data_IF_083245259894
#
_entry.id   IF_083245259894
#
_cell.length_a   1.000
_cell.length_b   1.000
_cell.length_c   1.000
_cell.angle_alpha   90.00
_cell.angle_beta   90.00
_cell.angle_gamma   90.00
#
_symmetry.space_group_name_H-M   'P 1'
#
loop_
_entity.id
_entity.type
_entity.pdbx_description
1 polymer ?
#
# COMPACT_ATOMS: atom_id res chain seq x y z
N UNK A 1 -19.27 -9.19 -20.24
CA UNK A 1 -17.89 -8.49 -19.83
C UNK A 1 -17.20 -8.76 -18.89
N UNK A 2 -16.06 -9.37 -19.39
CA UNK A 2 -15.27 -10.01 -18.61
C UNK A 2 -14.74 -9.49 -17.06
N UNK A 3 -14.97 -10.09 -15.95
CA UNK A 3 -14.33 -10.01 -14.27
C UNK A 3 -12.96 -9.97 -14.72
N UNK A 4 -12.12 -9.30 -15.22
CA UNK A 4 -10.62 -9.66 -15.02
C UNK A 4 -10.45 -9.47 -13.15
N UNK A 5 -10.19 -11.00 -13.07
CA UNK A 5 -10.09 -11.06 -11.43
C UNK A 5 -9.07 -10.98 -10.97
N UNK A 6 -8.95 -9.96 -10.59
CA UNK A 6 -7.58 -9.95 -9.67
C UNK A 6 -6.93 -10.77 -9.02
N UNK A 7 -6.28 -12.05 -9.18
CA UNK A 7 -5.13 -12.96 -8.64
C UNK A 7 -5.43 -12.89 -6.98
N UNK A 8 -5.83 -13.40 -6.23
CA UNK A 8 -5.93 -13.41 -4.86
C UNK A 8 -4.77 -13.06 -4.27
N UNK A 9 -4.30 -11.89 -3.30
CA UNK A 9 -3.12 -12.24 -2.34
C UNK A 9 -2.07 -12.92 -2.73
N UNK A 10 -2.86 -14.12 -2.53
CA UNK A 10 -2.04 -15.55 -2.47
C UNK A 10 -1.60 -15.99 -3.47
N UNK A 11 -2.38 -15.70 -4.51
CA UNK A 11 -1.92 -16.31 -5.83
C UNK A 11 -0.49 -15.66 -6.37
N UNK A 12 -0.58 -14.62 -6.07
CA UNK A 12 0.77 -13.36 -6.85
C UNK A 12 2.02 -14.12 -5.91
N UNK A 13 1.95 -14.01 -4.33
CA UNK A 13 2.63 -14.93 -3.30
C UNK A 13 3.05 -15.97 -3.89
N UNK A 14 2.40 -16.87 -4.58
CA UNK A 14 2.28 -18.52 -4.78
C UNK A 14 3.50 -18.93 -6.11
N UNK A 15 3.79 -17.33 -6.93
CA UNK A 15 4.53 -17.50 -8.26
C UNK A 15 6.21 -17.68 -7.59
N UNK A 16 6.05 -16.69 -6.48
CA UNK A 16 7.62 -16.63 -6.16
C UNK A 16 7.82 -17.60 -5.55
N UNK A 17 7.17 -18.29 -4.85
CA UNK A 17 7.58 -19.44 -4.12
C UNK A 17 7.66 -20.83 -5.19
N UNK A 18 6.86 -20.77 -6.01
CA UNK A 18 6.51 -21.54 -7.07
C UNK A 18 8.22 -21.53 -8.17
N UNK A 19 8.41 -20.38 -8.85
CA UNK A 19 9.28 -20.02 -9.57
C UNK A 19 11.15 -20.45 -8.58
N UNK A 20 10.79 -20.11 -6.96
CA UNK A 20 11.84 -20.44 -6.53
C UNK A 20 11.98 -22.29 -5.81
N UNK A 21 10.89 -22.90 -6.15
CA UNK A 21 10.94 -24.33 -5.79
C UNK A 21 11.53 -24.48 -7.29
N UNK A 22 11.03 -24.40 -8.36
CA UNK A 22 11.19 -25.28 -9.84
C UNK A 22 12.54 -24.72 -10.58
N UNK A 23 12.70 -23.86 -10.32
CA UNK A 23 14.20 -23.24 -10.85
C UNK A 23 15.59 -22.45 -9.62
N UNK A 24 15.52 -23.05 -8.54
CA UNK A 24 16.37 -22.55 -7.35
C UNK A 24 16.90 -23.38 -6.65
N UNK A 25 18.66 -24.29 -6.40
CA UNK A 25 18.52 -25.24 -5.71
C UNK A 25 18.57 -24.60 -4.21
N UNK A 26 18.51 -25.66 -3.12
CA UNK A 26 18.57 -25.12 -1.60
C UNK A 26 19.86 -24.48 -1.47
N UNK A 27 21.04 -24.02 -1.93
CA UNK A 27 21.88 -23.74 -1.88
C UNK A 27 22.63 -22.57 -2.13
N UNK A 28 21.21 -22.27 -3.23
CA UNK A 28 21.07 -20.83 -4.22
C UNK A 28 20.97 -19.57 -3.30
N UNK A 29 21.74 -18.39 -3.34
CA UNK A 29 21.28 -17.06 -2.53
C UNK A 29 21.17 -16.24 -3.76
N UNK A 30 19.93 -16.20 -4.35
CA UNK A 30 19.56 -15.67 -5.02
C UNK A 30 18.30 -14.26 -4.22
N UNK A 31 19.14 -13.18 -4.47
CA UNK A 31 18.07 -12.01 -4.18
C UNK A 31 16.62 -12.11 -4.58
N UNK A 32 15.96 -11.59 -3.56
CA UNK A 32 14.36 -11.79 -3.30
C UNK A 32 13.89 -10.82 -4.36
N UNK A 33 14.52 -9.54 -4.83
CA UNK A 33 14.19 -8.56 -6.03
C UNK A 33 13.87 -9.35 -7.34
N UNK A 34 15.40 -10.08 -7.45
CA UNK A 34 15.25 -10.92 -8.89
C UNK A 34 14.20 -12.16 -9.14
N UNK A 35 13.75 -12.53 -8.22
CA UNK A 35 12.58 -13.82 -8.06
C UNK A 35 11.36 -13.06 -7.90
N UNK A 36 11.41 -11.54 -7.73
CA UNK A 36 9.79 -10.80 -8.31
C UNK A 36 9.69 -10.19 -9.35
N UNK A 37 11.06 -10.33 -9.83
CA UNK A 37 11.21 -9.77 -11.25
C UNK A 37 11.17 -10.78 -12.41
N UNK A 38 11.50 -11.77 -11.81
CA UNK A 38 11.18 -13.13 -12.94
C UNK A 38 10.00 -13.73 -13.03
N UNK A 39 9.48 -13.39 -11.59
CA UNK A 39 7.93 -14.03 -11.06
C UNK A 39 6.69 -12.58 -11.88
N UNK A 40 7.75 -11.72 -12.40
CA UNK A 40 6.35 -10.52 -12.34
C UNK A 40 5.62 -9.60 -11.11
N UNK A 41 6.25 -9.91 -10.24
CA UNK A 41 5.53 -9.45 -8.99
C UNK A 41 5.53 -8.26 -8.13
N UNK A 42 4.71 -7.44 -7.96
CA UNK A 42 4.93 -6.05 -7.41
C UNK A 42 5.67 -6.55 -5.96
N UNK A 43 6.32 -5.40 -5.44
CA UNK A 43 6.60 -5.78 -4.15
C UNK A 43 5.71 -5.58 -2.78
N UNK A 44 5.12 -6.41 -2.46
CA UNK A 44 4.38 -5.80 -1.23
C UNK A 44 3.91 -4.68 -0.31
N UNK A 45 5.57 -3.74 -0.21
CA UNK A 45 4.82 -2.17 0.21
C UNK A 45 4.51 -1.51 -0.90
N UNK A 46 5.11 -1.78 -2.02
CA UNK A 46 3.90 -0.81 -3.05
C UNK A 46 2.35 -1.22 -3.22
N UNK A 47 2.38 -2.21 -3.22
CA UNK A 47 0.84 -2.34 -3.14
C UNK A 47 0.53 -1.71 -1.89
N UNK A 48 0.68 -1.91 -0.45
CA UNK A 48 0.30 -1.29 0.82
C UNK A 48 0.21 -0.19 1.13
N UNK A 49 1.55 0.95 0.10
CA UNK A 49 1.24 2.31 -0.47
C UNK A 49 0.01 2.98 -1.06
N UNK A 50 0.10 2.17 -1.94
CA UNK A 50 -1.31 2.27 -3.28
C UNK A 50 -2.46 2.22 -2.52
N UNK A 51 -2.85 0.67 -1.83
CA UNK A 51 -4.09 0.79 -1.22
C UNK A 51 -4.29 2.54 0.31
N UNK A 52 -2.97 2.73 1.26
CA UNK A 52 -3.08 3.62 1.69
C UNK A 52 -3.60 4.90 1.19
N UNK A 53 -2.82 5.02 -0.21
CA UNK A 53 -2.85 6.41 -0.54
C UNK A 53 -4.30 6.60 -1.79
N UNK A 54 -5.03 5.26 -1.88
CA UNK A 54 -6.47 5.10 -2.25
C UNK A 54 -7.39 5.37 -1.24
N UNK A 55 -7.62 4.40 0.08
CA UNK A 55 -8.31 5.02 1.09
C UNK A 55 -8.17 6.62 1.89
N UNK A 56 -6.69 7.01 1.56
CA UNK A 56 -6.43 8.42 1.61
C UNK A 56 -7.48 9.41 0.97
N UNK A 57 -7.29 9.10 -0.25
CA UNK A 57 -8.10 9.82 -1.45
C UNK A 57 -9.56 9.43 -1.17
N UNK A 58 -9.99 8.35 -1.02
CA UNK A 58 -11.39 8.31 -0.35
C UNK A 58 -11.92 8.85 0.31
N UNK A 59 -10.99 8.72 1.98
CA UNK A 59 -11.77 9.60 3.06
C UNK A 59 -11.13 11.49 2.69
N UNK A 60 -10.76 11.86 1.90
CA UNK A 60 -10.72 13.43 1.38
C UNK A 60 -11.61 13.31 0.41
N UNK A 61 -12.59 12.66 -0.48
CA UNK A 61 -13.85 13.24 -0.78
C UNK A 61 -15.06 12.67 0.05
N UNK A 62 -14.91 12.13 1.10
CA UNK A 62 -15.94 12.14 1.95
C UNK A 62 -16.84 13.80 2.36
N UNK A 63 -18.06 13.61 2.45
CA UNK A 63 -18.31 14.81 3.36
C UNK A 63 -17.96 14.90 4.46
N UNK A 64 -17.65 16.14 5.05
CA UNK A 64 -16.93 16.42 6.48
C UNK A 64 -18.01 16.22 7.64
N UNK A 65 -19.37 15.77 7.56
CA UNK A 65 -20.02 15.87 8.51
C UNK A 65 -19.80 14.05 9.28
N UNK A 66 -19.60 12.76 7.83
CA UNK A 66 -19.09 11.84 8.26
C UNK A 66 -18.32 11.77 9.58
N UNK A 67 -18.83 10.53 9.83
CA UNK A 67 -18.43 9.99 11.19
C UNK A 67 -16.38 9.39 10.67
N UNK A 68 -16.14 8.76 9.91
CA UNK A 68 -14.76 8.53 9.37
C UNK A 68 -14.04 9.85 8.88
N UNK A 69 -14.58 10.80 8.67
CA UNK A 69 -13.22 11.75 8.07
C UNK A 69 -13.58 12.54 9.39
N UNK A 70 -14.35 12.88 10.62
CA UNK A 70 -14.10 13.29 11.51
C UNK A 70 -13.20 12.61 12.19
N UNK A 71 -13.36 11.02 12.64
CA UNK A 71 -12.29 10.35 13.61
C UNK A 71 -11.05 10.57 12.98
N UNK A 72 -10.99 10.93 11.45
CA UNK A 72 -9.78 10.72 11.04
C UNK A 72 -8.74 11.78 11.26
N UNK A 73 -9.39 12.94 11.27
CA UNK A 73 -8.84 14.44 11.68
C UNK A 73 -8.86 14.61 12.94
N UNK A 74 -9.53 13.76 13.79
CA UNK A 74 -8.71 13.86 15.31
C UNK A 74 -7.74 14.10 16.24
N UNK A 75 -7.27 14.88 16.00
CA UNK A 75 -5.90 14.79 17.13
C UNK A 75 -5.76 14.44 18.40
N UNK A 76 -5.23 13.03 18.95
CA UNK A 76 -5.35 12.83 20.24
C UNK A 76 -4.19 13.20 21.18
N UNK A 77 -4.71 14.24 22.09
CA UNK A 77 -4.14 15.08 23.46
C UNK A 77 -3.04 13.86 23.70
N UNK A 78 -1.77 14.55 23.90
CA UNK A 78 -1.19 14.06 24.92
C UNK A 78 0.49 13.67 24.57
N UNK A 79 1.47 13.42 24.94
CA UNK A 79 3.02 13.18 25.07
C UNK A 79 2.79 11.55 24.73
N UNK A 80 4.06 11.40 23.37
CA UNK A 80 3.93 10.12 22.34
C UNK A 80 5.63 9.74 24.01
N UNK A 81 5.35 8.61 23.91
CA UNK A 81 6.44 7.84 24.68
C UNK A 81 7.92 8.12 24.08
N UNK A 82 8.87 8.25 24.91
CA UNK A 82 10.68 8.57 24.07
C UNK A 82 10.61 7.47 23.54
N UNK A 83 11.47 7.95 22.53
CA UNK A 83 11.89 6.42 21.92
C UNK A 83 11.53 6.32 20.11
N UNK A 84 11.51 5.74 19.59
CA UNK A 84 11.27 5.22 18.94
C UNK A 84 9.14 5.01 18.48
N UNK A 85 8.25 6.08 18.67
CA UNK A 85 7.17 5.36 18.47
C UNK A 85 6.73 5.27 17.12
N UNK A 86 5.51 4.46 16.79
CA UNK A 86 5.07 3.99 15.97
C UNK A 86 4.36 5.11 15.17
N UNK A 87 4.53 5.47 13.78
CA UNK A 87 3.81 6.53 12.85
C UNK A 87 2.50 6.32 13.11
N UNK A 88 1.91 7.92 13.57
CA UNK A 88 0.48 7.91 12.95
C UNK A 88 0.11 7.68 11.66
N UNK A 89 -1.37 7.28 11.63
CA UNK A 89 -1.61 6.45 10.27
C UNK A 89 -1.22 7.96 9.33
N UNK A 90 -1.49 9.27 9.64
CA UNK A 90 -1.35 10.56 8.56
C UNK A 90 -0.07 10.79 8.30
N UNK A 91 1.04 10.56 9.33
CA UNK A 91 2.66 10.76 9.02
C UNK A 91 2.97 9.56 8.16
N UNK A 92 2.22 8.22 8.23
CA UNK A 92 2.56 7.24 6.97
C UNK A 92 1.90 7.63 5.57
N UNK A 93 0.76 8.35 5.51
CA UNK A 93 0.21 8.70 4.28
C UNK A 93 1.32 9.92 3.90
N UNK A 94 1.83 10.94 4.67
CA UNK A 94 3.02 11.60 4.12
C UNK A 94 3.97 10.83 4.09
N UNK A 95 4.39 10.03 4.39
CA UNK A 95 5.95 9.64 4.07
C UNK A 95 5.16 8.95 2.41
N UNK A 96 4.57 7.80 2.12
CA UNK A 96 3.80 7.86 0.89
C UNK A 96 3.89 8.20 -0.30
N UNK A 97 3.09 9.96 0.25
CA UNK A 97 2.94 10.76 -0.94
C UNK A 97 4.83 10.85 -1.36
N UNK A 98 5.36 11.41 -0.51
CA UNK A 98 6.74 11.55 -0.19
C UNK A 98 7.56 11.03 -1.07
N UNK A 99 7.31 9.53 -0.94
CA UNK A 99 8.19 8.40 -1.68
C UNK A 99 8.13 7.96 -2.96
N UNK A 100 6.56 8.47 -3.31
CA UNK A 100 6.17 8.43 -4.48
C UNK A 100 6.44 9.74 -5.71
N UNK A 101 7.11 11.17 -4.96
CA UNK A 101 6.95 12.31 -5.63
C UNK A 101 5.74 12.70 -5.87
N UNK A 102 4.59 12.52 -5.32
CA UNK A 102 3.39 13.24 -5.71
C UNK A 102 3.03 14.49 -5.15
N UNK A 103 2.11 15.50 -5.37
CA UNK A 103 1.30 16.19 -4.51
C UNK A 103 -0.15 15.68 -3.72
N UNK A 104 -0.02 15.81 -2.56
CA UNK A 104 -1.58 15.71 -2.19
C UNK A 104 -2.44 15.75 -2.73
N UNK A 105 -2.68 17.06 -3.78
CA UNK A 105 -4.41 17.29 -4.27
C UNK A 105 -4.66 16.30 -5.37
N UNK A 106 -3.03 15.75 -5.91
CA UNK A 106 -3.22 14.88 -7.14
C UNK A 106 -3.53 13.33 -6.27
N UNK A 107 -3.52 13.05 -5.15
CA UNK A 107 -4.09 11.78 -4.42
C UNK A 107 -5.43 11.67 -4.64
N UNK A 108 -6.28 13.33 -4.29
CA UNK A 108 -7.50 13.08 -3.84
C UNK A 108 -8.10 12.80 -5.43
N UNK A 109 -7.57 13.81 -6.33
CA UNK A 109 -8.52 13.95 -7.62
C UNK A 109 -8.07 12.84 -9.10
N UNK A 110 -6.83 12.14 -8.65
CA UNK A 110 -6.51 11.36 -9.91
C UNK A 110 -7.70 9.91 -9.97
N UNK A 111 -7.97 9.44 -10.95
CA UNK A 111 -8.95 7.98 -11.20
C UNK A 111 -7.98 6.85 -10.59
N UNK A 112 -6.98 6.80 -10.77
CA UNK A 112 -6.01 5.85 -10.30
C UNK A 112 -6.17 5.32 -8.76
N UNK A 113 -6.39 6.39 -7.28
CA UNK A 113 -6.94 6.42 -6.12
C UNK A 113 -8.23 6.04 -6.57
N UNK A 114 -9.17 6.52 -7.06
CA UNK A 114 -10.77 6.07 -7.02
C UNK A 114 -11.04 4.86 -6.51
N UNK A 115 -12.00 4.83 -5.46
CA UNK A 115 -12.44 3.59 -4.42
C UNK A 115 -12.43 2.25 -5.58
N UNK A 116 -12.37 1.37 -4.82
CA UNK A 116 -12.52 -0.23 -5.32
C UNK A 116 -13.98 -0.64 -5.17
N UNK A 117 -14.27 0.32 -4.55
CA UNK A 117 -16.03 -0.05 -3.81
C UNK A 117 -16.65 0.18 -4.30
#
# INVERSE_FOLDING_TARGET
MLRLCMKRKDEKNALCTKYDRENKGKRDRVRNEESRRIAGVERIQERIERSRLQWYGHMRRLDENRIPLRMFNLETEGRRRRGRPRLRWVDMIHKDIQKRGLDPTIVINEEKFKDRT
#
